data_IF_588349468558
#
_entry.id   IF_588349468558
#
_cell.length_a   1.000
_cell.length_b   1.000
_cell.length_c   1.000
_cell.angle_alpha   90.00
_cell.angle_beta   90.00
_cell.angle_gamma   90.00
#
_symmetry.space_group_name_H-M   'P 1'
#
loop_
_entity.id
_entity.type
_entity.pdbx_description
1 polymer ?
#
# COMPACT_ATOMS: atom_id res chain seq x y z
N UNK A 1 12.27 21.93 12.74
CA UNK A 1 12.66 20.50 12.20
C UNK A 1 13.70 20.96 11.27
N UNK A 2 14.79 20.27 11.05
CA UNK A 2 16.17 20.58 10.27
C UNK A 2 15.72 19.80 9.04
N UNK A 3 16.79 20.41 7.70
CA UNK A 3 16.46 19.61 6.73
C UNK A 3 16.36 18.24 6.48
N UNK A 4 17.86 18.62 7.15
CA UNK A 4 18.23 16.73 7.27
C UNK A 4 17.33 15.74 8.17
N UNK A 5 16.74 16.71 9.11
CA UNK A 5 15.49 15.35 9.96
C UNK A 5 14.15 14.98 8.82
N UNK A 6 13.95 16.18 8.01
CA UNK A 6 13.05 15.62 7.08
C UNK A 6 13.48 14.75 5.91
N UNK A 7 14.67 14.59 5.83
CA UNK A 7 15.15 13.57 4.78
C UNK A 7 15.01 12.71 5.15
N UNK A 8 15.34 12.66 6.70
CA UNK A 8 16.08 11.28 7.79
C UNK A 8 14.35 10.48 7.86
N UNK A 9 13.08 11.64 7.78
CA UNK A 9 11.94 10.66 8.69
C UNK A 9 11.19 10.22 6.94
N UNK A 10 11.26 11.27 6.29
CA UNK A 10 10.82 10.60 4.90
C UNK A 10 11.33 8.96 4.08
N UNK A 11 12.81 9.12 4.39
CA UNK A 11 13.72 7.95 4.08
C UNK A 11 12.85 6.58 4.81
N UNK A 12 12.78 6.81 6.20
CA UNK A 12 12.60 5.15 6.94
C UNK A 12 11.46 5.11 6.82
N UNK A 13 10.29 5.75 6.52
CA UNK A 13 9.12 5.75 6.34
C UNK A 13 8.52 4.62 4.96
N UNK A 14 9.74 5.52 3.92
CA UNK A 14 9.38 4.61 2.11
C UNK A 14 10.21 3.27 2.87
N UNK A 15 11.28 3.65 2.95
CA UNK A 15 12.37 2.16 3.32
C UNK A 15 11.50 1.15 4.11
N UNK A 16 10.46 1.72 4.75
CA UNK A 16 9.56 0.85 5.86
C UNK A 16 8.46 -0.03 4.89
N UNK A 17 7.95 0.91 4.20
CA UNK A 17 6.64 0.58 3.09
C UNK A 17 7.42 -0.56 2.04
N UNK A 18 8.59 0.17 1.35
CA UNK A 18 8.52 -1.11 0.41
C UNK A 18 9.84 -2.30 0.85
N UNK A 19 10.30 -2.13 2.22
CA UNK A 19 10.28 -3.71 2.32
C UNK A 19 9.20 -4.41 2.81
N UNK A 20 7.94 -3.74 3.78
CA UNK A 20 6.98 -4.46 4.46
C UNK A 20 6.17 -3.80 4.43
N UNK A 21 5.25 -4.08 2.31
CA UNK A 21 4.20 -3.57 1.82
C UNK A 21 3.30 -4.08 2.42
N UNK A 22 2.96 -4.99 3.94
CA UNK A 22 1.76 -5.28 4.01
C UNK A 22 1.42 -4.39 5.35
N UNK A 23 2.45 -3.54 5.87
CA UNK A 23 1.78 -2.75 6.75
C UNK A 23 1.22 -1.41 6.14
N UNK A 24 0.99 -1.56 4.76
CA UNK A 24 -0.20 -0.18 4.35
C UNK A 24 -0.87 -0.06 4.90
N UNK A 25 -1.95 -1.12 5.23
CA UNK A 25 -3.40 -1.02 5.60
C UNK A 25 -3.25 -0.09 7.57
N UNK A 26 -2.12 -0.72 7.77
CA UNK A 26 -2.18 -0.04 9.50
C UNK A 26 -2.01 1.30 9.17
N UNK A 27 -0.91 1.38 8.71
CA UNK A 27 -0.54 3.09 8.23
C UNK A 27 -1.46 3.98 8.01
N UNK A 28 -2.53 3.50 6.75
CA UNK A 28 -3.86 4.01 6.47
C UNK A 28 -4.46 4.34 7.43
N UNK A 29 -5.17 3.09 8.39
CA UNK A 29 -5.89 3.14 8.80
C UNK A 29 -5.77 3.99 10.14
N UNK A 30 -4.10 3.77 10.83
CA UNK A 30 -3.80 4.45 12.03
C UNK A 30 -4.16 5.73 11.64
N UNK A 31 -3.37 6.57 10.52
CA UNK A 31 -3.34 7.80 10.52
C UNK A 31 -4.86 8.42 10.09
N UNK A 32 -5.76 8.07 9.55
CA UNK A 32 -6.75 8.00 8.85
C UNK A 32 -7.63 8.39 10.15
N UNK A 33 -7.87 7.72 11.20
CA UNK A 33 -8.61 7.59 12.38
C UNK A 33 -7.94 8.64 13.64
N UNK A 34 -6.80 8.78 13.05
CA UNK A 34 -5.98 10.02 14.16
C UNK A 34 -5.63 9.00 15.59
N UNK A 35 -5.67 7.68 15.23
CA UNK A 35 -4.74 6.75 15.95
C UNK A 35 -6.17 5.31 16.67
N UNK A 36 -5.57 4.36 17.26
CA UNK A 36 -6.73 3.44 16.83
C UNK A 36 -6.32 2.29 17.89
N UNK A 37 -6.50 1.63 18.76
CA UNK A 37 -6.91 0.49 19.72
C UNK A 37 -6.67 -1.07 18.66
N UNK A 38 -6.30 -1.73 19.39
CA UNK A 38 -5.87 -3.71 19.12
C UNK A 38 -7.61 -3.97 18.33
N UNK A 39 -8.43 -3.39 19.31
CA UNK A 39 -9.50 -4.04 19.04
C UNK A 39 -10.00 -3.24 17.72
N UNK A 40 -10.22 -1.75 17.40
CA UNK A 40 -10.76 -0.85 16.44
C UNK A 40 -10.02 -1.51 15.08
N UNK A 41 -8.79 -1.85 15.16
CA UNK A 41 -7.76 -1.93 13.89
C UNK A 41 -8.26 -3.82 13.95
N UNK A 42 -8.44 -4.47 14.95
CA UNK A 42 -9.50 -5.98 14.65
C UNK A 42 -10.72 -5.76 13.43
N UNK A 43 -11.77 -4.87 13.96
CA UNK A 43 -12.56 -3.95 13.28
C UNK A 43 -12.78 -3.69 12.00
N UNK A 44 -11.81 -2.68 11.80
CA UNK A 44 -11.25 -1.95 10.50
C UNK A 44 -11.08 -2.87 9.05
N UNK A 45 -9.27 -3.57 10.00
CA UNK A 45 -8.73 -4.53 8.70
C UNK A 45 -9.37 -5.83 8.90
N UNK A 46 -9.98 -6.11 9.83
CA UNK A 46 -10.46 -7.66 9.39
C UNK A 46 -9.29 -8.71 9.68
N UNK A 47 -8.02 -8.46 10.43
CA UNK A 47 -7.40 -9.45 10.27
C UNK A 47 -7.02 -10.15 12.13
N UNK A 48 -6.95 -11.46 11.86
CA UNK A 48 -6.00 -11.55 13.48
C UNK A 48 -5.78 -10.86 14.09
N UNK A 49 -5.91 -10.70 15.54
CA UNK A 49 -4.80 -9.85 16.12
C UNK A 49 -3.74 -10.22 16.99
N UNK A 50 -3.13 -11.36 16.32
CA UNK A 50 -1.46 -11.16 15.96
C UNK A 50 -0.83 -10.89 15.12
N UNK A 51 -1.74 -10.33 13.41
CA UNK A 51 -0.64 -9.89 12.75
C UNK A 51 -1.28 -8.61 13.44
N UNK A 52 -1.72 -7.64 13.49
CA UNK A 52 -2.32 -6.66 14.37
C UNK A 52 -0.70 -5.79 15.03
N UNK A 53 -0.51 -6.92 15.96
CA UNK A 53 0.14 -6.98 17.39
C UNK A 53 1.68 -7.02 16.49
N UNK A 54 2.25 -7.82 15.49
CA UNK A 54 3.59 -7.96 14.61
C UNK A 54 3.15 -6.50 13.47
N UNK A 55 2.26 -5.85 13.21
CA UNK A 55 2.06 -4.68 12.60
C UNK A 55 2.75 -3.65 13.39
N UNK A 56 2.32 -3.55 14.38
CA UNK A 56 2.40 -2.52 16.02
C UNK A 56 3.11 -2.82 15.88
N UNK A 57 4.30 -3.86 16.37
CA UNK A 57 5.85 -3.59 16.90
C UNK A 57 6.70 -3.29 15.76
N UNK A 58 6.20 -4.08 14.60
CA UNK A 58 7.33 -3.14 13.16
C UNK A 58 6.90 -1.62 13.17
N UNK A 59 5.98 -1.26 13.19
CA UNK A 59 6.13 0.19 13.35
C UNK A 59 6.54 1.06 14.49
N UNK A 60 6.42 0.54 15.66
CA UNK A 60 6.71 0.94 17.01
C UNK A 60 8.20 1.08 17.39
N UNK A 61 8.95 -0.43 16.45
CA UNK A 61 10.44 -0.64 16.08
C UNK A 61 10.87 0.58 15.35
N UNK A 62 10.55 0.59 14.47
CA UNK A 62 10.81 1.67 13.64
C UNK A 62 10.75 3.35 13.83
N UNK A 63 9.67 3.82 15.08
CA UNK A 63 9.77 4.87 15.93
C UNK A 63 8.86 5.49 14.94
N UNK A 64 7.97 4.93 14.33
CA UNK A 64 7.03 5.66 13.32
C UNK A 64 5.32 5.49 14.11
N UNK A 65 5.43 4.98 15.43
CA UNK A 65 4.22 4.77 15.79
C UNK A 65 4.30 4.65 17.33
N UNK A 66 3.97 5.76 18.39
CA UNK A 66 3.76 5.28 19.85
C UNK A 66 2.24 5.18 20.51
N UNK A 67 2.21 5.16 21.51
CA UNK A 67 1.26 4.85 22.25
C UNK A 67 0.56 6.00 23.34
N UNK A 68 -0.48 6.75 23.00
CA UNK A 68 -1.09 7.47 23.72
C UNK A 68 -2.18 7.03 24.34
N UNK A 69 -2.39 6.80 25.38
CA UNK A 69 -3.47 5.55 26.21
C UNK A 69 -3.28 4.33 25.57
N UNK A 70 -4.44 4.03 25.52
CA UNK A 70 -4.34 2.84 24.59
C UNK A 70 -4.89 3.13 22.90
N UNK A 71 -4.31 3.92 22.33
CA UNK A 71 -4.42 4.38 21.20
C UNK A 71 -3.13 4.03 20.67
N UNK A 72 -2.64 3.66 19.24
CA UNK A 72 -1.28 3.63 18.55
C UNK A 72 -1.73 4.66 18.00
N UNK A 73 -0.61 5.64 17.64
CA UNK A 73 -0.71 7.05 17.02
C UNK A 73 0.48 6.84 16.14
N UNK A 74 0.18 7.54 14.90
CA UNK A 74 1.33 8.13 14.09
C UNK A 74 1.96 8.81 14.99
N UNK A 75 3.22 9.33 15.27
CA UNK A 75 4.34 9.78 15.40
C UNK A 75 4.11 11.37 14.73
N UNK A 76 4.40 12.69 15.36
CA UNK A 76 3.81 13.34 14.75
C UNK A 76 5.33 14.11 13.88
N UNK A 77 6.37 13.61 14.18
CA UNK A 77 7.37 13.76 13.12
C UNK A 77 7.57 13.23 12.23
N UNK A 78 6.91 12.14 11.87
CA UNK A 78 6.33 11.60 10.56
C UNK A 78 4.92 12.10 10.08
N UNK A 79 3.56 12.67 10.80
CA UNK A 79 2.33 12.75 10.16
C UNK A 79 2.41 13.62 8.76
N UNK A 80 3.32 14.76 8.38
CA UNK A 80 3.59 14.92 7.19
C UNK A 80 4.03 14.52 6.03
N UNK A 81 4.89 13.08 6.65
CA UNK A 81 5.15 12.45 5.34
C UNK A 81 4.57 11.19 4.96
N UNK A 82 3.59 10.94 6.12
CA UNK A 82 2.31 9.64 5.74
C UNK A 82 1.23 10.85 4.62
N UNK A 83 0.73 11.59 5.27
CA UNK A 83 0.16 12.34 4.45
C UNK A 83 0.49 12.59 3.07
N UNK A 84 1.60 13.06 2.84
CA UNK A 84 2.04 12.89 1.29
C UNK A 84 2.20 11.59 0.63
N UNK A 85 2.67 10.63 1.58
CA UNK A 85 2.70 9.48 1.37
C UNK A 85 1.12 8.68 0.69
N UNK A 86 0.33 9.20 1.24
CA UNK A 86 -1.00 9.02 1.07
C UNK A 86 -1.58 9.91 -0.04
N UNK A 87 -1.56 10.49 -0.41
CA UNK A 87 -2.17 11.15 -1.33
C UNK A 87 -1.98 10.21 -3.05
N UNK A 88 -0.66 9.60 -2.93
CA UNK A 88 -1.13 8.63 -3.91
C UNK A 88 -1.01 7.21 -3.64
N UNK A 89 -2.06 7.08 -2.67
CA UNK A 89 -2.61 5.82 -1.91
C UNK A 89 -4.44 5.55 -2.95
N UNK A 90 -4.72 4.57 -3.22
CA UNK A 90 -5.70 3.77 -3.71
C UNK A 90 -6.43 2.54 -3.00
N UNK A 91 -7.42 2.87 -2.57
CA UNK A 91 -8.02 1.79 -1.45
C UNK A 91 -9.25 1.09 -2.36
N UNK A 92 -9.77 0.22 -2.06
CA UNK A 92 -10.91 -0.62 -2.33
C UNK A 92 -11.24 -1.83 -1.93
N UNK A 93 -11.88 -1.23 -0.44
CA UNK A 93 -12.26 -2.30 0.32
C UNK A 93 -10.93 -2.49 1.09
N UNK A 94 -10.45 -4.02 0.97
CA UNK A 94 -9.93 -5.10 1.27
C UNK A 94 -8.07 -5.04 0.47
N UNK A 95 -8.09 -4.33 -0.23
CA UNK A 95 -7.16 -3.68 -1.00
C UNK A 95 -6.72 -2.62 -1.03
N UNK A 96 -5.36 -2.17 -0.65
CA UNK A 96 -4.51 -1.05 -0.53
C UNK A 96 -3.41 -1.21 -2.06
N UNK A 97 -3.28 -0.21 -2.87
CA UNK A 97 -2.33 0.31 -3.83
C UNK A 97 -1.49 1.81 -3.04
N UNK A 98 -0.44 1.85 -3.37
CA UNK A 98 0.46 2.75 -2.84
C UNK A 98 1.73 2.68 -4.07
N UNK A 99 1.29 3.86 -4.84
CA UNK A 99 2.76 3.87 -5.49
C UNK A 99 3.93 4.95 -4.81
N UNK A 100 5.20 3.94 -4.99
CA UNK A 100 6.38 4.66 -4.64
C UNK A 100 7.18 5.18 -5.50
N UNK A 101 8.02 5.90 -6.40
CA UNK A 101 8.55 6.20 -7.71
C UNK A 101 8.25 5.36 -8.59
N UNK A 102 8.72 4.03 -9.18
CA UNK A 102 8.05 4.23 -10.52
C UNK A 102 7.81 2.66 -10.29
N UNK A 103 6.94 2.49 -9.20
CA UNK A 103 6.50 0.78 -8.43
C UNK A 103 5.16 1.19 -7.45
N UNK A 104 4.27 0.42 -8.10
CA UNK A 104 2.72 0.25 -7.61
C UNK A 104 2.81 -0.89 -6.66
N UNK A 105 2.78 -0.90 -4.99
CA UNK A 105 2.70 -1.64 -3.81
C UNK A 105 1.55 -2.17 -3.52
N UNK A 106 0.82 -3.48 -3.77
CA UNK A 106 0.05 -3.63 -3.69
C UNK A 106 -0.67 -4.45 -2.57
N UNK A 107 -1.75 -4.60 -1.35
CA UNK A 107 -1.53 -5.00 0.04
C UNK A 107 -3.54 -5.30 -0.10
N UNK A 108 -3.54 -6.82 0.17
CA UNK A 108 -4.75 -7.40 0.06
C UNK A 108 -4.63 -8.16 1.11
N UNK A 109 -5.67 -7.87 1.93
CA UNK A 109 -6.21 -7.90 3.14
C UNK A 109 -7.11 -9.65 2.89
N UNK A 110 -6.78 -10.15 4.04
CA UNK A 110 -7.38 -11.59 4.05
C UNK A 110 -7.29 -11.43 5.72
N UNK A 111 -8.44 -12.40 6.35
CA UNK A 111 -8.53 -12.53 7.49
C UNK A 111 -7.30 -13.12 8.37
N UNK A 112 -6.58 -14.78 7.76
CA UNK A 112 -5.45 -14.72 8.56
C UNK A 112 -4.06 -14.57 7.61
N UNK A 113 -4.13 -13.33 7.04
CA UNK A 113 -3.27 -12.68 6.31
C UNK A 113 -3.15 -12.12 5.29
N UNK A 114 -2.04 -10.62 4.97
CA UNK A 114 -1.95 -9.50 4.36
C UNK A 114 -1.35 -10.37 2.93
N UNK A 115 -1.79 -10.62 1.77
CA UNK A 115 -0.41 -10.50 0.76
C UNK A 115 0.05 -9.50 -0.02
N UNK A 116 0.88 -9.69 -0.34
CA UNK A 116 1.71 -8.62 -1.28
C UNK A 116 2.24 -8.66 -2.17
N UNK A 117 2.15 -7.36 -3.65
CA UNK A 117 2.69 -8.14 -4.78
C UNK A 117 3.16 -6.69 -5.23
N UNK A 118 3.98 -6.05 -6.06
CA UNK A 118 4.74 -5.45 -6.65
C UNK A 118 4.24 -5.36 -8.33
N UNK A 119 4.02 -4.26 -8.87
CA UNK A 119 3.66 -3.93 -10.36
C UNK A 119 5.30 -2.61 -10.87
N UNK A 120 5.85 -2.76 -11.67
CA UNK A 120 6.78 -1.69 -12.07
C UNK A 120 5.50 -0.64 -13.15
N UNK A 121 5.61 0.67 -12.91
CA UNK A 121 4.73 1.54 -13.43
C UNK A 121 4.92 1.29 -15.00
N UNK A 122 5.86 1.32 -15.58
CA UNK A 122 6.19 0.88 -17.18
C UNK A 122 5.07 -0.10 -17.54
N UNK A 123 5.10 -1.45 -16.92
CA UNK A 123 4.23 -2.09 -16.90
C UNK A 123 2.97 -1.77 -17.59
N UNK A 124 2.73 -1.15 -16.11
CA UNK A 124 1.01 -0.56 -15.64
C UNK A 124 0.67 0.44 -17.04
N UNK A 125 2.19 0.89 -17.34
CA UNK A 125 1.52 1.82 -18.70
C UNK A 125 1.35 1.58 -19.85
N UNK A 126 2.16 0.84 -20.62
CA UNK A 126 1.92 0.02 -21.70
C UNK A 126 0.55 -1.10 -21.98
N UNK A 127 0.13 -1.53 -20.37
CA UNK A 127 -1.25 -2.18 -20.75
C UNK A 127 -1.87 -1.02 -20.71
N UNK A 128 -2.06 0.08 -20.07
CA UNK A 128 -3.19 1.51 -20.57
C UNK A 128 -2.90 2.00 -22.13
N UNK A 129 -1.71 2.05 -22.71
CA UNK A 129 -1.54 2.38 -23.80
C UNK A 129 -2.10 1.63 -25.03
N UNK A 130 -2.18 -0.08 -24.35
CA UNK A 130 -2.48 -0.73 -25.61
C UNK A 130 -4.00 -1.21 -25.31
N UNK A 131 -4.49 -0.82 -24.39
CA UNK A 131 -5.97 -0.87 -23.96
C UNK A 131 -6.89 0.41 -24.80
N UNK A 132 -6.39 1.28 -24.89
CA UNK A 132 -6.49 2.93 -25.40
C UNK A 132 -6.32 2.31 -27.13
N UNK A 133 -5.22 2.02 -27.65
CA UNK A 133 -5.08 1.55 -28.90
C UNK A 133 -6.41 0.89 -29.73
N UNK A 134 -6.56 -0.38 -29.08
CA UNK A 134 -7.34 -1.90 -29.51
C UNK A 134 -8.61 -1.42 -28.88
N UNK A 135 -9.29 0.03 -28.13
CA UNK A 135 -10.25 0.10 -27.41
C UNK A 135 -11.07 -0.99 -27.01
N UNK A 136 -10.01 -2.35 -26.26
CA UNK A 136 -10.51 -3.08 -25.30
C UNK A 136 -9.82 -3.44 -24.37
N UNK A 137 -10.52 -4.19 -23.09
CA UNK A 137 -9.51 -4.71 -21.68
C UNK A 137 -8.60 -5.76 -22.36
N UNK A 138 -7.45 -5.76 -21.65
CA UNK A 138 -6.64 -6.98 -22.12
C UNK A 138 -7.03 -7.82 -21.76
N UNK A 139 -6.97 -9.48 -21.67
CA UNK A 139 -6.99 -10.38 -20.90
C UNK A 139 -5.11 -10.67 -20.51
N UNK A 140 -5.15 -11.11 -19.09
CA UNK A 140 -3.87 -11.73 -18.81
C UNK A 140 -2.99 -12.31 -19.91
N UNK A 141 -3.20 -13.46 -20.39
CA UNK A 141 -2.77 -14.13 -21.19
C UNK A 141 -2.36 -13.30 -22.86
N UNK A 142 -3.10 -12.00 -23.29
CA UNK A 142 -3.04 -11.29 -24.38
C UNK A 142 -1.97 -10.75 -23.95
N UNK A 143 -1.51 -10.10 -22.55
CA UNK A 143 -0.56 -9.03 -22.22
C UNK A 143 0.87 -10.10 -22.20
N UNK A 144 0.59 -11.00 -21.69
CA UNK A 144 1.52 -11.83 -21.19
C UNK A 144 2.58 -12.62 -22.70
N UNK A 145 1.73 -12.52 -23.72
CA UNK A 145 2.30 -12.90 -25.18
C UNK A 145 2.80 -11.67 -25.56
N UNK A 146 2.06 -10.61 -25.72
CA UNK A 146 2.48 -8.89 -26.13
C UNK A 146 3.68 -8.27 -25.52
N UNK A 147 3.72 -8.60 -24.14
CA UNK A 147 5.04 -7.77 -23.57
C UNK A 147 5.83 -8.92 -22.99
N UNK A 148 6.14 -9.99 -23.94
CA UNK A 148 6.79 -11.55 -23.16
C UNK A 148 7.12 -11.56 -22.16
N UNK A 149 5.89 -11.71 -20.82
CA UNK A 149 6.47 -11.27 -19.59
C UNK A 149 5.47 -12.70 -18.99
N UNK A 150 6.08 -13.26 -17.72
CA UNK A 150 5.38 -14.37 -17.20
C UNK A 150 3.92 -14.00 -17.05
N UNK A 151 2.94 -15.39 -17.07
CA UNK A 151 1.58 -14.67 -17.02
C UNK A 151 1.20 -14.42 -15.34
N UNK A 152 2.03 -14.59 -14.45
CA UNK A 152 1.63 -14.37 -12.94
C UNK A 152 2.18 -12.63 -12.92
N UNK A 153 2.55 -12.22 -13.77
CA UNK A 153 3.09 -10.86 -13.76
C UNK A 153 2.00 -9.62 -14.64
N UNK A 154 1.08 -11.17 -15.87
CA UNK A 154 0.62 -10.12 -16.11
C UNK A 154 -0.93 -9.93 -15.63
N UNK A 155 -1.27 -11.04 -15.27
CA UNK A 155 -2.12 -10.93 -13.80
C UNK A 155 -1.97 -9.69 -12.72
N UNK A 156 -0.81 -9.80 -12.54
CA UNK A 156 -0.82 -8.51 -11.20
C UNK A 156 -0.92 -7.18 -12.27
N UNK A 157 -0.61 -7.15 -12.98
CA UNK A 157 -0.93 -6.20 -13.56
C UNK A 157 -2.05 -5.62 -14.37
N UNK A 158 -3.00 -6.32 -14.62
CA UNK A 158 -4.31 -6.06 -15.16
C UNK A 158 -5.03 -6.15 -13.95
N UNK A 159 -5.26 -7.01 -13.07
CA UNK A 159 -5.65 -7.04 -11.51
C UNK A 159 -5.39 -5.44 -10.88
N UNK A 160 -3.90 -4.63 -11.08
CA UNK A 160 -4.18 -2.95 -10.72
C UNK A 160 -4.62 -2.07 -11.54
N UNK A 161 -4.74 -2.63 -12.65
CA UNK A 161 -5.45 -2.07 -13.61
C UNK A 161 -6.70 -1.43 -13.31
N UNK A 162 -7.82 -2.91 -12.66
CA UNK A 162 -9.20 -3.32 -12.47
C UNK A 162 -8.85 -2.15 -11.48
N UNK A 163 -8.04 -2.15 -10.13
CA UNK A 163 -8.54 -1.59 -8.91
C UNK A 163 -8.05 0.14 -8.83
N UNK A 164 -7.34 0.14 -10.21
CA UNK A 164 -6.88 1.81 -10.04
C UNK A 164 -8.22 2.44 -10.84
N UNK A 165 -8.88 2.09 -12.03
CA UNK A 165 -10.02 2.11 -12.28
C UNK A 165 -11.67 2.31 -11.36
N UNK A 166 -11.01 1.62 -10.06
CA UNK A 166 -12.18 1.81 -9.26
C UNK A 166 -11.93 2.77 -8.18
N UNK A 167 -10.56 3.25 -8.20
CA UNK A 167 -10.06 4.28 -7.10
C UNK A 167 -10.52 6.01 -7.78
N UNK A 168 -10.70 5.82 -9.22
CA UNK A 168 -10.84 7.20 -10.16
C UNK A 168 -12.07 7.49 -10.13
N UNK A 169 -12.99 6.12 -9.79
CA UNK A 169 -14.64 6.29 -10.13
C UNK A 169 -15.21 6.69 -8.88
#
# INVERSE_FOLDING_TARGET
MSENDEISGKAVVITLMTKRPWLIPFIYYIYTYSGLTIEELRKLVGVRTQIIKRALWWLAKNNIVEKRGEKHVIKEEYSKHIEKLLLDHCTTGKTHVLKIGKTYFVAIIRRTRISTYTVPEDLYNKLVEYELNVQTEFQPEDLANSLNIPIRLAHRVVALRRILRECRS
#
